data_IF_940581381300
#
_entry.id   IF_940581381300
#
_cell.length_a   1.000
_cell.length_b   1.000
_cell.length_c   1.000
_cell.angle_alpha   90.00
_cell.angle_beta   90.00
_cell.angle_gamma   90.00
#
_symmetry.space_group_name_H-M   'P 1'
#
loop_
_entity.id
_entity.type
_entity.pdbx_description
1 polymer ?
#
# COMPACT_ATOMS: atom_id res chain seq x y z
N UNK A 1 -31.33 -34.23 -20.09
CA UNK A 1 -31.73 -33.69 -18.34
C UNK A 1 -30.64 -33.89 -17.76
N UNK A 2 -29.53 -32.48 -17.93
CA UNK A 2 -28.44 -32.03 -17.25
C UNK A 2 -28.52 -30.99 -15.82
N UNK A 3 -28.57 -31.64 -14.77
CA UNK A 3 -29.06 -31.16 -13.67
C UNK A 3 -27.86 -30.15 -13.15
N UNK A 4 -28.15 -28.68 -13.33
CA UNK A 4 -27.13 -27.73 -13.07
C UNK A 4 -27.42 -27.67 -11.29
N UNK A 5 -26.01 -28.24 -10.91
CA UNK A 5 -25.92 -27.93 -9.58
C UNK A 5 -25.23 -26.60 -9.43
N UNK A 6 -26.36 -26.09 -8.50
CA UNK A 6 -26.57 -24.46 -7.59
C UNK A 6 -25.21 -25.21 -6.61
N UNK A 7 -23.56 -24.00 -7.41
CA UNK A 7 -23.50 -24.11 -6.03
C UNK A 7 -23.24 -22.91 -5.10
N UNK A 8 -23.74 -22.86 -4.20
CA UNK A 8 -23.99 -22.65 -3.09
C UNK A 8 -22.68 -21.65 -2.78
N UNK A 9 -23.08 -20.29 -3.00
CA UNK A 9 -22.59 -18.60 -3.09
C UNK A 9 -22.61 -18.39 -1.78
N UNK A 10 -21.23 -18.61 -0.41
CA UNK A 10 -21.50 -18.03 0.55
C UNK A 10 -22.11 -16.82 0.50
N UNK A 11 -22.94 -16.23 1.52
CA UNK A 11 -23.48 -15.02 1.22
C UNK A 11 -22.15 -13.82 2.02
N UNK A 12 -21.19 -12.68 0.56
CA UNK A 12 -20.92 -11.96 0.80
C UNK A 12 -20.51 -10.96 2.32
N UNK A 13 -20.00 -11.75 3.52
CA UNK A 13 -19.97 -10.91 4.49
C UNK A 13 -18.80 -9.30 3.95
N UNK A 14 -19.45 -8.39 4.31
CA UNK A 14 -18.68 -7.16 4.24
C UNK A 14 -17.56 -7.33 2.92
N UNK A 15 -17.88 -7.03 1.77
CA UNK A 15 -16.43 -7.17 0.51
C UNK A 15 -15.56 -6.65 0.78
N UNK A 16 -14.60 -7.13 1.91
CA UNK A 16 -13.36 -6.63 1.51
C UNK A 16 -12.20 -7.24 0.25
N UNK A 17 -11.78 -5.84 -0.17
CA UNK A 17 -10.92 -5.89 -1.40
C UNK A 17 -9.99 -6.70 -1.70
N UNK A 18 -9.61 -7.32 -2.43
CA UNK A 18 -8.77 -8.33 -2.86
C UNK A 18 -7.12 -7.43 -2.73
N UNK A 19 -6.90 -6.11 -3.17
CA UNK A 19 -6.52 -5.19 -2.98
C UNK A 19 -5.93 -5.08 -1.38
N UNK A 20 -7.19 -4.70 -0.31
CA UNK A 20 -7.12 -4.39 0.81
C UNK A 20 -6.40 -5.90 1.96
N UNK A 21 -6.61 -6.60 1.06
CA UNK A 21 -6.70 -8.25 1.92
C UNK A 21 -4.76 -8.31 1.34
N UNK A 22 -4.52 -8.31 0.19
CA UNK A 22 -2.82 -8.21 -0.41
C UNK A 22 -2.12 -7.29 0.28
N UNK A 23 -2.49 -6.10 0.57
CA UNK A 23 -1.68 -5.09 1.06
C UNK A 23 -1.29 -5.88 2.56
N UNK A 24 -2.26 -5.69 3.38
CA UNK A 24 -2.55 -6.94 4.80
C UNK A 24 -1.52 -7.46 4.72
N UNK A 25 -1.52 -8.26 4.34
CA UNK A 25 -0.88 -9.91 3.87
C UNK A 25 0.18 -9.86 4.12
N UNK A 26 1.15 -9.15 2.88
CA UNK A 26 2.03 -9.19 2.54
C UNK A 26 2.68 -7.46 2.74
N UNK A 27 2.17 -6.25 2.66
CA UNK A 27 2.87 -5.09 2.52
C UNK A 27 2.66 -4.52 3.97
N UNK A 28 1.90 -4.48 4.74
CA UNK A 28 2.13 -3.57 5.97
C UNK A 28 2.43 -4.12 6.68
N UNK A 29 3.16 -2.94 7.39
CA UNK A 29 4.28 -3.15 8.30
C UNK A 29 3.34 -4.04 9.80
N UNK A 30 4.12 -5.20 10.01
CA UNK A 30 3.67 -6.15 11.51
C UNK A 30 4.55 -5.69 12.86
N UNK A 31 4.24 -5.54 13.73
CA UNK A 31 5.20 -5.47 15.18
C UNK A 31 5.20 -6.67 15.23
N UNK A 32 6.55 -7.14 16.61
CA UNK A 32 6.61 -8.15 16.94
C UNK A 32 5.64 -9.54 17.28
N UNK A 33 4.40 -8.78 17.56
CA UNK A 33 3.51 -10.37 17.70
C UNK A 33 2.44 -10.55 16.05
N UNK A 34 2.88 -10.08 15.46
CA UNK A 34 2.48 -9.92 13.52
C UNK A 34 1.43 -9.70 13.50
N UNK A 35 1.16 -8.71 14.49
CA UNK A 35 -0.30 -7.83 14.33
C UNK A 35 0.25 -6.41 12.91
N UNK A 36 -1.13 -6.68 12.34
CA UNK A 36 -0.90 -5.44 11.54
C UNK A 36 -0.65 -3.44 12.23
N UNK A 37 0.18 -2.90 12.04
CA UNK A 37 0.59 -1.64 12.56
C UNK A 37 0.27 -0.71 11.54
N UNK A 38 0.31 -1.20 10.62
CA UNK A 38 -0.24 0.22 9.24
C UNK A 38 -0.95 -0.21 8.45
N UNK A 39 -1.87 1.24 8.18
CA UNK A 39 -2.55 1.30 7.27
C UNK A 39 -2.49 1.90 5.37
N UNK A 40 -2.99 1.30 4.57
CA UNK A 40 -2.75 1.81 2.93
C UNK A 40 -1.74 3.15 2.82
N UNK A 41 -2.87 4.21 3.32
CA UNK A 41 -1.99 5.91 2.99
C UNK A 41 -0.76 5.98 4.14
N UNK A 42 -0.44 5.08 5.32
CA UNK A 42 0.45 5.29 5.82
C UNK A 42 1.66 4.60 5.22
N UNK A 43 1.77 3.26 4.44
CA UNK A 43 2.35 2.42 3.95
C UNK A 43 3.07 3.66 2.69
N UNK A 44 2.04 4.52 1.77
CA UNK A 44 2.65 4.88 0.77
C UNK A 44 3.26 6.35 1.51
N UNK A 45 2.83 6.81 2.86
CA UNK A 45 3.95 8.06 3.36
C UNK A 45 4.80 7.70 3.75
N UNK A 46 5.04 5.77 4.22
CA UNK A 46 6.58 5.54 4.59
C UNK A 46 7.50 5.45 3.44
N UNK A 47 6.57 4.67 2.36
CA UNK A 47 7.67 4.67 0.96
C UNK A 47 8.06 6.13 0.51
N UNK A 48 7.03 7.00 0.00
CA UNK A 48 7.36 8.13 -0.29
C UNK A 48 8.05 8.84 0.43
N UNK A 49 8.44 9.20 1.79
CA UNK A 49 9.35 9.74 2.53
C UNK A 49 10.75 9.14 2.41
N UNK A 50 10.86 7.42 2.11
CA UNK A 50 12.33 7.06 2.27
C UNK A 50 12.67 7.00 0.91
N UNK A 51 11.96 7.69 -0.42
CA UNK A 51 12.06 7.92 -1.30
C UNK A 51 12.60 8.97 -1.71
N UNK A 52 11.67 9.97 -0.73
CA UNK A 52 12.08 11.38 -1.24
C UNK A 52 13.23 12.13 -0.36
N UNK A 53 13.33 11.48 0.76
CA UNK A 53 14.54 11.83 1.47
C UNK A 53 16.43 11.64 1.22
N UNK A 54 16.07 10.46 0.28
CA UNK A 54 17.45 10.70 -0.84
C UNK A 54 18.14 11.48 -1.24
N UNK A 55 17.58 12.76 -1.80
CA UNK A 55 17.60 14.07 -1.80
C UNK A 55 17.94 14.74 -0.81
N UNK A 56 18.28 14.79 -0.19
CA UNK A 56 18.38 15.27 1.38
C UNK A 56 20.16 15.28 1.38
N UNK A 57 20.49 13.92 0.84
CA UNK A 57 21.79 13.74 0.94
C UNK A 57 22.94 14.47 -0.66
N UNK A 58 21.71 15.15 -1.42
CA UNK A 58 22.15 15.90 -2.77
C UNK A 58 21.84 17.24 -2.83
N UNK A 59 21.91 17.89 -1.51
CA UNK A 59 21.69 19.17 -1.03
C UNK A 59 20.09 19.66 -1.16
N UNK A 60 19.47 18.59 -1.37
CA UNK A 60 17.70 19.44 -1.32
C UNK A 60 17.33 20.11 -0.19
N UNK A 61 16.76 20.97 -0.24
CA UNK A 61 16.26 21.76 1.28
C UNK A 61 14.89 21.14 1.32
N UNK A 62 14.83 21.39 3.26
CA UNK A 62 14.00 20.09 3.76
C UNK A 62 12.03 20.64 3.21
N UNK A 63 12.21 21.53 2.28
CA UNK A 63 10.77 21.67 1.87
C UNK A 63 10.71 21.10 0.56
N UNK A 64 11.39 21.32 -0.43
CA UNK A 64 11.80 20.16 -1.46
C UNK A 64 11.53 18.65 -1.18
N UNK A 65 12.20 18.29 -0.30
CA UNK A 65 11.89 16.68 -0.22
C UNK A 65 10.65 16.30 0.79
N UNK A 66 9.91 17.59 1.09
CA UNK A 66 8.33 17.17 1.74
C UNK A 66 7.44 17.32 0.55
N UNK A 67 7.91 18.37 -0.58
CA UNK A 67 6.85 18.47 -1.64
C UNK A 67 7.46 17.50 -2.62
N UNK A 68 8.25 16.62 -2.84
CA UNK A 68 8.53 15.37 -3.28
C UNK A 68 8.04 14.15 -2.85
N UNK A 69 7.86 14.13 -1.58
CA UNK A 69 7.20 13.05 -1.01
C UNK A 69 6.00 13.04 -1.13
N UNK A 70 5.28 14.54 -1.05
CA UNK A 70 4.04 14.47 -1.23
C UNK A 70 3.26 14.29 -2.76
N UNK A 71 4.55 14.36 -3.99
CA UNK A 71 4.07 14.12 -4.99
C UNK A 71 4.36 12.64 -5.19
N UNK A 72 4.89 12.16 -4.58
CA UNK A 72 5.12 10.18 -4.49
C UNK A 72 3.87 9.86 -3.79
N UNK A 73 3.67 10.05 -3.04
CA UNK A 73 2.73 9.87 -2.26
C UNK A 73 1.23 10.14 -2.52
N UNK A 74 0.68 11.22 -3.48
CA UNK A 74 -0.43 11.74 -4.40
C UNK A 74 -0.12 10.18 -5.61
N UNK A 75 0.97 9.90 -6.17
CA UNK A 75 0.65 9.23 -7.20
C UNK A 75 0.28 7.79 -6.96
N UNK A 76 1.06 7.41 -6.14
CA UNK A 76 0.73 6.03 -4.97
C UNK A 76 -0.52 5.45 -4.74
N UNK A 77 -1.51 6.99 -3.84
CA UNK A 77 -2.20 6.91 -3.50
C UNK A 77 -3.75 6.44 -4.57
N UNK A 78 -3.26 7.09 -5.54
CA UNK A 78 -4.22 7.14 -7.03
C UNK A 78 -3.77 6.04 -7.75
N UNK A 79 -3.03 5.13 -7.48
CA UNK A 79 -2.32 4.24 -8.59
C UNK A 79 -1.84 4.32 -9.80
N UNK A 80 -1.01 5.77 -10.03
CA UNK A 80 -1.27 5.86 -10.95
C UNK A 80 0.75 5.82 -11.08
N UNK A 81 1.01 5.08 -9.90
CA UNK A 81 2.70 5.12 -9.79
C UNK A 81 2.83 3.95 -8.63
N UNK A 82 3.34 2.98 -8.83
CA UNK A 82 3.49 2.02 -8.15
C UNK A 82 4.93 1.47 -7.92
N UNK A 83 5.83 1.38 -7.25
CA UNK A 83 7.49 0.82 -7.32
C UNK A 83 7.19 -0.60 -7.02
N UNK A 84 8.24 -1.34 -7.28
CA UNK A 84 8.21 -3.01 -7.48
C UNK A 84 7.59 -3.49 -6.08
N UNK A 85 7.79 -4.77 -6.00
CA UNK A 85 7.08 -4.90 -4.80
C UNK A 85 8.29 -5.05 -3.07
N UNK A 86 9.19 -5.29 -3.78
CA UNK A 86 10.53 -5.36 -2.77
C UNK A 86 10.40 -3.79 -2.06
N UNK A 87 10.35 -2.73 -2.59
CA UNK A 87 10.23 -1.13 -2.12
C UNK A 87 8.81 -1.01 -1.51
N UNK A 88 8.12 -1.48 -1.54
CA UNK A 88 6.46 -1.78 -0.33
C UNK A 88 7.08 -2.37 0.54
N UNK A 89 7.67 -3.10 0.88
CA UNK A 89 7.98 -3.76 1.73
C UNK A 89 8.54 -3.11 3.80
#
# INVERSE_FOLDING_TARGET
MTESVEVDRPMLTQKVSLRDELLRRRYLLKDAQGRVVETPPQMFSRVAGAVAGVEAKYDAAPDQVRDLAAQFFRLMSQGRFLPNSPTLM
#
